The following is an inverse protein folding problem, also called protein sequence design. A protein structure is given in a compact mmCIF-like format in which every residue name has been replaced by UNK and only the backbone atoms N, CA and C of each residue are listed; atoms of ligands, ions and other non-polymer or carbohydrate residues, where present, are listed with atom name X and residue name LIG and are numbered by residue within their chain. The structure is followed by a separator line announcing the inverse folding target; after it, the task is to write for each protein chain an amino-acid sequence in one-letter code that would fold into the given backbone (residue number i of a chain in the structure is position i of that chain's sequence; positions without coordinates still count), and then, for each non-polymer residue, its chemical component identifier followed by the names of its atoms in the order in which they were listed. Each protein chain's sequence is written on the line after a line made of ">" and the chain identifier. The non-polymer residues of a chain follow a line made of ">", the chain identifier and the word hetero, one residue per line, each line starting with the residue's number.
data_IF_846594674525
#
_entry.id   IF_846594674525
#
_cell.length_a   1.000
_cell.length_b   1.000
_cell.length_c   1.000
_cell.angle_alpha   90.00
_cell.angle_beta   90.00
_cell.angle_gamma   90.00
#
_symmetry.space_group_name_H-M   'P 1'
#
loop_
_entity.id
_entity.type
_entity.pdbx_description
1 polymer ?
#
# COMPACT_ATOMS: atom_id res chain seq x y z
N UNK A 1 -22.63 -3.07 3.77
CA UNK A 1 -22.12 -4.06 4.13
C UNK A 1 -20.85 -3.88 5.10
N UNK A 2 -21.07 -4.22 6.25
CA UNK A 2 -19.98 -3.87 7.15
C UNK A 2 -18.51 -5.35 6.53
N UNK A 3 -17.74 -4.82 6.56
CA UNK A 3 -16.48 -4.83 6.10
C UNK A 3 -15.99 -5.50 7.34
N UNK A 4 -15.58 -6.08 7.78
CA UNK A 4 -15.44 -6.85 9.02
C UNK A 4 -13.53 -6.87 9.14
N UNK A 5 -12.56 -7.07 10.30
CA UNK A 5 -11.52 -6.53 10.33
C UNK A 5 -10.99 -8.11 9.71
N UNK A 6 -11.46 -8.82 9.22
CA UNK A 6 -10.59 -10.51 8.36
C UNK A 6 -10.42 -10.11 6.97
N UNK A 7 -11.18 -9.03 6.63
CA UNK A 7 -12.05 -8.71 4.94
C UNK A 7 -10.70 -7.81 4.90
N UNK A 8 -10.24 -6.71 5.50
CA UNK A 8 -9.22 -5.69 5.38
C UNK A 8 -7.90 -6.50 5.21
N UNK A 9 -7.60 -7.33 6.13
CA UNK A 9 -6.78 -8.27 6.14
C UNK A 9 -6.61 -8.83 4.51
N UNK A 10 -7.63 -9.67 4.40
CA UNK A 10 -7.61 -10.19 2.94
C UNK A 10 -7.01 -9.27 2.02
N UNK A 11 -7.79 -8.17 1.92
CA UNK A 11 -7.59 -7.03 0.95
C UNK A 11 -6.50 -6.41 1.09
N UNK A 12 -5.61 -6.29 1.86
CA UNK A 12 -4.46 -5.72 2.13
C UNK A 12 -3.20 -7.08 1.82
N UNK A 13 -3.60 -8.03 2.60
CA UNK A 13 -2.17 -9.22 2.32
C UNK A 13 -3.05 -9.47 0.75
N UNK A 14 -3.39 -10.12 0.46
CA UNK A 14 -3.90 -10.36 -1.11
C UNK A 14 -3.69 -9.44 -1.76
N UNK A 15 -4.58 -8.75 -1.64
CA UNK A 15 -4.21 -7.43 -2.89
C UNK A 15 -2.55 -7.11 -3.27
N UNK A 16 -1.99 -6.62 -2.29
CA UNK A 16 -0.67 -5.83 -1.80
C UNK A 16 0.10 -6.89 -2.36
N UNK A 17 0.61 -8.61 -1.74
CA UNK A 17 1.21 -9.15 -1.95
C UNK A 17 0.72 -9.76 -3.58
N UNK A 18 -0.30 -9.78 -3.95
CA UNK A 18 -0.36 -9.96 -5.72
C UNK A 18 0.19 -8.71 -6.72
N UNK A 19 -0.07 -7.88 -6.15
CA UNK A 19 0.17 -6.44 -6.80
C UNK A 19 1.75 -6.71 -6.73
N UNK A 20 2.40 -6.71 -6.01
CA UNK A 20 3.82 -6.72 -5.69
C UNK A 20 4.37 -8.16 -7.34
N UNK A 21 3.75 -8.99 -7.57
CA UNK A 21 3.93 -10.13 -8.56
C UNK A 21 3.53 -9.77 -9.56
N UNK A 22 2.58 -9.45 -9.82
CA UNK A 22 2.20 -8.71 -11.34
C UNK A 22 3.21 -7.55 -11.61
N UNK A 23 3.64 -6.64 -10.96
CA UNK A 23 4.57 -5.61 -10.85
C UNK A 23 6.03 -6.38 -11.43
N UNK A 24 6.30 -6.98 -10.61
CA UNK A 24 8.02 -7.37 -11.43
C UNK A 24 7.94 -8.18 -12.39
N UNK A 25 6.55 -8.92 -12.65
CA UNK A 25 6.77 -9.52 -14.38
C UNK A 25 6.64 -8.62 -15.11
N UNK A 26 5.98 -7.52 -15.08
CA UNK A 26 6.29 -5.99 -15.72
C UNK A 26 7.92 -5.43 -16.05
N UNK A 27 8.00 -5.04 -14.71
CA UNK A 27 9.45 -4.50 -14.37
C UNK A 27 10.61 -5.30 -15.20
N UNK A 28 10.19 -6.77 -15.13
CA UNK A 28 11.50 -7.58 -16.04
C UNK A 28 11.45 -7.54 -17.64
N UNK A 29 10.45 -7.16 -18.10
CA UNK A 29 10.41 -6.85 -19.25
C UNK A 29 10.26 -5.01 -19.90
N UNK A 30 9.64 -4.51 -19.34
CA UNK A 30 9.72 -3.10 -19.32
C UNK A 30 10.24 -2.16 -17.84
N UNK A 31 11.43 -2.02 -17.78
CA UNK A 31 11.81 -1.56 -16.62
C UNK A 31 11.49 -0.36 -16.26
N UNK A 32 11.43 0.68 -17.41
CA UNK A 32 10.57 2.26 -17.37
C UNK A 32 9.10 1.76 -17.10
N UNK A 33 8.64 1.32 -16.86
CA UNK A 33 6.64 1.29 -16.96
C UNK A 33 6.43 1.78 -15.98
N UNK A 34 7.15 2.25 -14.99
CA UNK A 34 6.90 2.40 -13.33
C UNK A 34 5.57 3.66 -13.24
N UNK A 35 5.54 4.30 -14.12
CA UNK A 35 4.74 5.25 -13.96
C UNK A 35 3.80 5.09 -15.09
N UNK A 36 3.85 4.80 -16.05
CA UNK A 36 2.14 3.70 -16.53
C UNK A 36 1.35 2.59 -15.97
N UNK A 37 2.03 2.10 -15.01
CA UNK A 37 1.34 1.63 -14.23
C UNK A 37 0.52 2.03 -12.83
N UNK A 38 1.32 3.04 -12.45
CA UNK A 38 0.75 3.98 -11.44
C UNK A 38 -0.48 4.93 -11.88
N UNK A 39 -0.65 5.34 -13.17
CA UNK A 39 -1.31 5.96 -14.17
C UNK A 39 -2.83 5.03 -14.21
N UNK A 40 -2.47 3.46 -14.58
CA UNK A 40 -3.15 2.60 -14.82
C UNK A 40 -3.98 2.45 -13.44
N UNK A 41 -3.48 2.29 -12.05
CA UNK A 41 -4.31 2.16 -10.86
C UNK A 41 -4.78 3.12 -10.67
N UNK A 42 -4.87 4.15 -10.81
CA UNK A 42 -5.38 5.22 -10.60
C UNK A 42 -6.79 5.10 -11.54
N UNK A 43 -6.84 4.99 -13.04
CA UNK A 43 -7.62 5.16 -13.84
C UNK A 43 -8.98 4.12 -13.34
N UNK A 44 -8.21 3.13 -13.41
CA UNK A 44 -8.68 1.83 -12.81
C UNK A 44 -9.54 1.75 -11.41
N UNK A 45 -8.95 2.49 -10.73
CA UNK A 45 -9.77 2.84 -9.12
C UNK A 45 -10.42 3.91 -8.88
N UNK A 46 -10.78 4.98 -9.87
CA UNK A 46 -11.42 5.74 -10.44
C UNK A 46 -12.57 5.50 -10.51
N UNK A 47 -12.71 4.17 -11.60
CA UNK A 47 -13.65 3.62 -12.44
C UNK A 47 -14.59 2.78 -11.47
N UNK A 48 -13.45 2.08 -10.90
CA UNK A 48 -14.05 0.96 -9.69
C UNK A 48 -15.28 1.52 -8.74
N UNK A 49 -14.39 2.83 -7.90
CA UNK A 49 -15.00 3.47 -7.38
C UNK A 49 -16.12 4.41 -7.17
N UNK A 50 -16.17 4.86 -9.14
CA UNK A 50 -17.38 5.55 -9.29
C UNK A 50 -18.24 5.54 -8.73
N UNK A 51 -18.62 3.99 -8.96
CA UNK A 51 -20.59 3.61 -8.64
C UNK A 51 -20.82 3.78 -7.08
N UNK A 52 -19.68 3.71 -6.43
CA UNK A 52 -19.91 4.26 -5.01
C UNK A 52 -20.29 5.93 -4.63
N UNK A 53 -19.88 6.55 -5.59
CA UNK A 53 -20.46 8.05 -5.41
C UNK A 53 -21.71 8.39 -6.86
N UNK A 54 -21.66 7.73 -7.53
CA UNK A 54 -23.10 7.96 -8.68
C UNK A 54 -24.13 8.46 -7.88
N UNK A 55 -24.61 9.60 -8.52
CA UNK A 55 -26.05 10.27 -7.63
C UNK A 55 -27.11 10.53 -9.23
N UNK A 56 -27.76 9.87 -9.34
CA UNK A 56 -29.36 10.38 -10.22
C UNK A 56 -29.28 11.72 -10.49
N UNK A 57 -29.79 12.19 -9.43
CA UNK A 57 -29.86 13.65 -8.46
C UNK A 57 -28.88 14.72 -8.36
N UNK A 58 -27.49 14.38 -8.52
CA UNK A 58 -26.50 14.75 -7.80
C UNK A 58 -25.71 15.85 -9.56
N UNK A 59 -25.20 17.02 -9.30
CA UNK A 59 -24.78 17.79 -10.38
C UNK A 59 -23.54 16.77 -10.67
N UNK A 60 -23.33 16.60 -12.08
CA UNK A 60 -22.38 16.07 -13.26
C UNK A 60 -22.21 14.33 -12.41
N UNK A 61 -23.49 14.15 -12.12
CA UNK A 61 -23.27 12.47 -11.89
C UNK A 61 -22.87 11.64 -10.41
N UNK A 62 -22.66 13.18 -10.16
CA UNK A 62 -21.48 13.05 -8.54
C UNK A 62 -22.87 12.96 -7.41
N UNK A 63 -22.48 12.27 -6.14
CA UNK A 63 -23.11 12.62 -4.78
C UNK A 63 -22.53 14.60 -4.27
N UNK A 64 -23.36 15.02 -3.35
CA UNK A 64 -22.35 16.05 -3.14
C UNK A 64 -21.31 15.45 -1.64
N UNK A 65 -20.38 15.93 -1.70
CA UNK A 65 -18.85 15.10 -1.07
C UNK A 65 -19.56 15.33 0.50
N UNK A 66 -19.38 14.51 1.19
CA UNK A 66 -19.62 15.03 2.86
C UNK A 66 -18.53 15.71 3.45
N UNK A 67 -17.20 15.41 2.73
CA UNK A 67 -15.85 16.08 2.94
C UNK A 67 -15.59 17.62 2.16
N UNK A 68 -15.59 19.32 2.23
CA UNK A 68 -15.53 19.86 0.92
C UNK A 68 -14.24 19.69 0.22
N UNK A 69 -14.69 19.50 -1.46
CA UNK A 69 -13.66 18.97 -2.14
C UNK A 69 -11.97 19.48 -1.99
N UNK A 70 -12.10 20.68 -1.73
CA UNK A 70 -10.47 21.51 -1.47
C UNK A 70 -10.05 20.75 -0.74
N UNK A 71 -10.31 19.95 0.32
CA UNK A 71 -9.31 19.05 1.58
C UNK A 71 -9.44 17.75 0.71
N UNK A 72 -10.28 17.47 -0.21
CA UNK A 72 -9.78 15.86 -1.02
C UNK A 72 -8.35 16.66 -2.21
N UNK A 73 -8.69 17.29 -2.80
CA UNK A 73 -7.86 18.10 -3.86
C UNK A 73 -5.82 17.93 -3.10
N UNK A 74 -6.24 18.66 -1.66
CA UNK A 74 -4.99 18.85 -1.33
C UNK A 74 -4.40 17.49 -0.41
N UNK A 75 -5.18 16.39 0.15
CA UNK A 75 -4.70 14.93 0.18
C UNK A 75 -4.31 14.41 -1.45
N UNK A 76 -5.65 14.57 -2.28
CA UNK A 76 -4.88 13.65 -3.77
C UNK A 76 -3.77 14.67 -3.98
N UNK A 77 -3.32 16.11 -4.42
CA UNK A 77 -1.61 16.38 -4.70
C UNK A 77 -0.81 15.85 -3.31
N UNK A 78 -0.81 15.37 -2.08
CA UNK A 78 -0.29 14.80 -1.33
C UNK A 78 0.32 13.76 -1.81
N UNK A 79 -1.06 12.18 -1.94
CA UNK A 79 -1.22 11.41 -2.45
C UNK A 79 -0.31 11.22 -3.88
N UNK A 80 -0.53 11.80 -4.71
CA UNK A 80 0.02 12.18 -6.00
C UNK A 80 1.54 11.99 -5.84
N UNK A 81 1.74 13.51 -4.59
CA UNK A 81 3.56 13.46 -4.55
C UNK A 81 4.23 12.27 -4.30
N UNK A 82 3.73 11.31 -3.14
CA UNK A 82 3.83 10.54 -2.58
C UNK A 82 4.41 9.40 -3.28
N UNK A 83 3.13 8.79 -4.42
CA UNK A 83 3.53 7.80 -5.38
C UNK A 83 4.59 8.65 -6.07
N UNK A 84 4.41 9.68 -6.73
CA UNK A 84 5.84 10.15 -7.53
C UNK A 84 7.07 10.14 -6.96
N UNK A 85 7.29 10.48 -5.88
CA UNK A 85 8.72 10.67 -4.84
C UNK A 85 8.74 9.17 -4.79
N UNK A 86 8.53 8.16 -4.30
CA UNK A 86 8.44 6.96 -3.96
C UNK A 86 9.38 6.20 -5.24
N UNK A 87 8.41 6.85 -6.34
CA UNK A 87 8.22 6.10 -7.49
C UNK A 87 10.07 6.28 -8.41
N UNK A 88 10.37 7.53 -8.12
CA UNK A 88 11.63 8.61 -8.66
C UNK A 88 12.84 8.12 -7.24
N UNK A 89 12.43 8.07 -6.75
CA UNK A 89 14.33 7.61 -5.54
C UNK A 89 14.34 6.11 -6.54
N UNK A 90 14.15 5.11 -6.79
CA UNK A 90 14.86 4.14 -7.44
C UNK A 90 15.95 4.89 -8.70
N UNK A 91 15.47 5.97 -9.43
CA UNK A 91 16.44 6.65 -10.45
C UNK A 91 17.97 7.20 -9.78
N UNK A 92 17.77 7.52 -8.35
CA UNK A 92 19.03 7.75 -7.57
C UNK A 92 19.43 6.69 -7.12
N UNK A 93 19.93 5.60 -7.95
CA UNK A 93 20.69 3.74 -7.48
C UNK A 93 20.38 3.44 -5.68
N UNK A 94 18.88 4.16 -5.64
CA UNK A 94 18.40 3.66 -4.67
C UNK A 94 18.05 2.03 -4.54
N UNK A 95 18.76 0.97 -3.78
CA UNK A 95 18.40 -0.40 -4.11
C UNK A 95 16.56 -0.46 -3.26
N UNK A 96 15.85 -1.30 -3.48
CA UNK A 96 14.65 -2.04 -2.87
C UNK A 96 14.50 -2.39 -1.92
N UNK A 97 15.90 -2.91 -1.26
CA UNK A 97 16.06 -2.85 0.28
C UNK A 97 16.29 -1.69 1.15
N UNK A 98 16.96 -1.11 0.60
CA UNK A 98 17.10 0.50 1.02
C UNK A 98 15.83 1.20 1.46
N UNK A 99 15.48 0.94 0.03
CA UNK A 99 14.22 1.76 -0.20
C UNK A 99 13.00 1.16 0.85
N UNK A 100 13.21 0.15 1.39
CA UNK A 100 12.11 -0.57 2.39
C UNK A 100 12.45 -0.18 3.49
N UNK A 101 13.55 -0.18 3.73
CA UNK A 101 14.20 0.51 5.05
C UNK A 101 13.90 1.66 5.57
N UNK A 102 14.32 2.66 4.91
CA UNK A 102 13.74 3.78 4.48
C UNK A 102 12.32 4.62 4.97
N UNK A 103 11.50 3.31 4.04
CA UNK A 103 9.92 3.78 4.20
C UNK A 103 9.42 2.82 5.03
N UNK A 104 10.07 2.24 5.97
CA UNK A 104 9.92 1.65 7.43
C UNK A 104 10.03 2.49 8.38
N UNK A 105 10.78 3.77 8.57
CA UNK A 105 10.85 4.47 9.43
C UNK A 105 9.32 5.24 9.58
N UNK A 106 8.69 5.28 8.13
CA UNK A 106 7.40 5.71 7.99
C UNK A 106 6.33 5.81 9.36
N UNK A 107 6.25 4.99 10.49
CA UNK A 107 5.59 4.20 11.52
C UNK A 107 6.03 5.56 12.77
N UNK A 108 7.51 5.49 12.55
CA UNK A 108 8.35 6.45 13.37
C UNK A 108 7.97 7.86 13.38
N UNK A 109 7.81 8.39 11.73
CA UNK A 109 7.46 9.39 11.84
C UNK A 109 6.49 9.72 12.03
N UNK A 110 5.52 9.33 11.46
CA UNK A 110 4.19 9.52 11.70
C UNK A 110 4.04 9.58 13.56
N UNK A 111 4.27 8.26 14.67
CA UNK A 111 4.18 8.57 15.68
C UNK A 111 4.74 9.95 16.39
N UNK A 112 6.10 10.38 15.76
CA UNK A 112 5.92 11.52 16.30
C UNK A 112 5.44 12.84 15.70
N UNK A 113 5.10 12.45 14.55
CA UNK A 113 3.64 13.74 14.45
C UNK A 113 2.63 13.64 15.01
N UNK A 114 2.41 12.47 15.25
CA UNK A 114 1.05 12.70 16.12
C UNK A 114 1.36 12.89 17.63
N UNK A 115 2.40 12.83 18.45
CA UNK A 115 2.81 13.49 19.48
C UNK A 115 3.30 14.99 19.50
N UNK A 116 3.67 15.47 18.45
CA UNK A 116 3.65 16.85 18.29
C UNK A 116 2.40 17.30 18.11
N UNK A 117 1.21 16.37 17.66
CA UNK A 117 -0.32 16.94 17.73
C UNK A 117 -0.74 16.83 19.26
N UNK A 118 -0.07 16.59 20.22
CA UNK A 118 -0.50 16.36 21.44
C UNK A 118 -1.31 14.78 21.81
N UNK A 119 -1.50 13.49 20.48
CA UNK A 119 -1.37 12.63 21.44
C UNK A 119 -0.19 12.01 22.22
N UNK A 120 -0.71 11.14 22.89
CA UNK A 120 0.27 10.37 24.15
C UNK A 120 -0.13 8.78 23.69
N UNK A 121 1.03 8.15 23.83
CA UNK A 121 1.64 6.69 23.15
C UNK A 121 1.80 6.00 24.64
N UNK A 122 1.03 5.03 24.69
CA UNK A 122 1.95 4.14 26.05
C UNK A 122 3.26 3.64 25.60
N UNK A 123 4.08 3.74 26.53
CA UNK A 123 5.54 2.55 26.58
C UNK A 123 5.34 1.65 25.87
N UNK A 124 4.52 0.67 25.87
CA UNK A 124 4.36 -0.14 25.07
C UNK A 124 4.29 -0.70 23.30
N UNK A 125 3.29 1.15 23.35
CA UNK A 125 3.55 1.38 21.71
C UNK A 125 4.78 1.90 21.25
N UNK A 126 5.11 2.44 21.97
CA UNK A 126 6.77 3.40 21.73
C UNK A 126 7.31 1.97 21.52
N UNK A 127 7.76 0.93 22.59
CA UNK A 127 8.84 -0.11 22.55
C UNK A 127 8.27 -0.80 21.29
N UNK A 128 6.83 -1.20 20.80
CA UNK A 128 6.48 -1.82 20.05
C UNK A 128 6.77 -1.42 17.84
N UNK A 129 6.81 0.12 17.92
CA UNK A 129 7.62 0.38 16.93
C UNK A 129 8.88 0.93 17.00
N UNK A 130 9.58 0.27 17.77
CA UNK A 130 11.02 0.38 17.77
C UNK A 130 11.49 -0.56 17.72
N UNK A 131 11.01 -1.95 17.94
CA UNK A 131 11.02 -3.27 17.90
C UNK A 131 11.02 -3.51 16.08
N UNK A 132 9.57 -3.40 15.78
CA UNK A 132 9.04 -3.15 14.12
C UNK A 132 10.19 -2.70 13.44
N UNK A 133 10.82 -1.66 13.94
CA UNK A 133 11.77 -0.83 13.14
C UNK A 133 13.14 -1.49 13.22
N UNK A 134 13.38 -2.26 14.13
CA UNK A 134 14.88 -2.84 14.46
C UNK A 134 14.66 -4.18 13.62
N UNK A 135 13.32 -4.96 13.38
CA UNK A 135 13.12 -6.32 12.71
C UNK A 135 13.00 -5.92 11.08
N UNK A 136 12.38 -4.96 10.84
CA UNK A 136 12.84 -4.68 9.35
C UNK A 136 14.56 -4.32 9.35
N UNK A 137 14.78 -4.14 9.77
CA UNK A 137 16.47 -3.63 9.77
C UNK A 137 17.03 -4.74 9.45
N UNK A 138 16.93 -5.53 10.12
CA UNK A 138 17.18 -7.06 10.27
C UNK A 138 17.01 -7.34 9.26
N UNK A 139 15.50 -8.10 8.75
CA UNK A 139 14.97 -8.70 7.59
C UNK A 139 15.90 -7.77 6.44
N UNK A 140 16.34 -6.77 6.69
CA UNK A 140 16.59 -5.75 4.81
C UNK A 140 17.96 -6.43 4.82
N UNK A 141 18.62 -6.45 6.29
CA UNK A 141 20.08 -6.97 5.75
C UNK A 141 20.27 -8.48 5.57
N UNK A 142 19.52 -9.21 5.83
CA UNK A 142 19.34 -10.11 5.72
C UNK A 142 19.52 -11.21 4.13
N UNK A 143 18.71 -9.97 3.81
CA UNK A 143 17.78 -9.93 2.21
C UNK A 143 19.47 -9.58 0.93
N UNK A 144 20.20 -8.18 1.54
CA UNK A 144 21.25 -7.93 1.13
C UNK A 144 22.18 -8.95 0.76
N UNK A 145 22.86 -9.19 2.22
CA UNK A 145 23.56 -10.37 2.13
C UNK A 145 23.54 -11.83 1.32
N UNK A 146 22.38 -12.04 1.75
CA UNK A 146 22.01 -12.99 0.18
C UNK A 146 22.20 -12.69 -0.72
N UNK A 147 21.82 -11.89 -1.36
CA UNK A 147 22.17 -11.20 -3.00
C UNK A 147 23.46 -11.23 -3.23
N UNK A 148 24.28 -11.09 -2.37
CA UNK A 148 25.69 -10.33 -2.76
C UNK A 148 25.74 -9.60 -2.88
N UNK A 149 25.25 -8.32 -2.42
CA UNK A 149 24.74 -6.63 -2.25
C UNK A 149 25.52 -6.15 -1.17
N UNK A 150 26.33 -5.90 -1.65
CA UNK A 150 27.11 -4.69 -0.19
C UNK A 150 25.77 -3.88 0.32
N UNK A 151 25.31 -4.02 2.03
CA UNK A 151 24.53 -2.94 2.14
C UNK A 151 25.61 -2.04 2.57
N UNK A 152 26.47 -1.76 1.48
CA UNK A 152 27.39 -0.30 1.25
C UNK A 152 26.48 0.90 1.25
N UNK A 153 26.29 2.03 2.01
CA UNK A 153 26.02 3.28 1.40
C UNK A 153 26.99 3.79 0.96
N UNK A 154 27.79 3.34 0.10
CA UNK A 154 28.74 3.15 -1.03
C UNK A 154 27.99 2.95 -2.15
N UNK A 155 27.53 3.36 -2.97
CA UNK A 155 27.28 2.69 -4.16
C UNK A 155 27.85 3.29 -5.03
N UNK A 156 28.14 2.91 -6.20
CA UNK A 156 29.23 3.20 -7.46
C UNK A 156 28.57 4.44 -8.23
N UNK A 157 27.43 4.99 -7.75
CA UNK A 157 27.23 6.04 -7.64
C UNK A 157 28.37 7.39 -7.13
N UNK A 158 27.80 8.32 -7.60
CA UNK A 158 28.09 9.51 -6.86
C UNK A 158 27.73 9.82 -5.65
N UNK A 159 28.52 10.04 -4.68
CA UNK A 159 28.16 10.12 -3.28
C UNK A 159 26.74 11.29 -3.12
N UNK A 160 26.87 11.87 -4.26
CA UNK A 160 25.69 13.09 -4.40
C UNK A 160 24.58 12.75 -4.59
N UNK A 161 24.35 11.65 -5.67
CA UNK A 161 22.82 11.24 -6.55
C UNK A 161 21.85 10.11 -4.99
N UNK A 162 22.90 9.66 -4.22
CA UNK A 162 22.95 8.53 -3.29
C UNK A 162 22.32 9.37 -2.61
N UNK A 163 22.64 10.46 -2.06
CA UNK A 163 22.63 11.38 -0.83
C UNK A 163 20.91 12.23 -1.29
N UNK A 164 21.19 12.46 -2.48
CA UNK A 164 19.70 12.76 -3.28
C UNK A 164 18.66 12.02 -3.06
N UNK A 165 18.49 10.61 -3.49
CA UNK A 165 18.04 9.93 -3.16
C UNK A 165 17.11 9.35 -1.93
N UNK A 166 18.38 9.18 -0.89
CA UNK A 166 18.06 9.42 0.44
C UNK A 166 17.25 10.34 0.72
N UNK A 167 17.27 11.71 0.46
CA UNK A 167 16.43 12.90 0.89
C UNK A 167 14.99 12.74 0.21
N UNK A 168 14.90 12.42 -0.58
CA UNK A 168 13.66 12.37 -1.78
C UNK A 168 12.85 11.63 -0.63
N UNK A 169 13.63 10.50 -0.60
CA UNK A 169 12.44 9.14 0.56
C UNK A 169 12.24 9.71 1.23
N UNK A 170 12.93 10.40 2.70
CA UNK A 170 12.69 10.62 3.78
C UNK A 170 11.65 12.40 3.69
N UNK A 171 11.69 13.06 2.59
CA UNK A 171 10.58 14.21 2.21
C UNK A 171 9.40 13.32 2.28
N UNK A 172 9.21 11.76 1.11
CA UNK A 172 8.39 11.31 1.35
C UNK A 172 7.68 10.44 2.06
N UNK A 173 8.50 10.42 3.19
CA UNK A 173 8.00 10.02 4.88
C UNK A 173 7.50 11.09 5.08
N UNK A 174 8.32 11.71 5.68
CA UNK A 174 7.20 13.07 5.86
C UNK A 174 5.80 12.99 5.15
N UNK A 175 6.10 13.17 4.48
CA UNK A 175 4.93 13.58 3.62
C UNK A 175 3.43 12.71 3.98
N UNK A 176 3.88 11.15 3.84
CA UNK A 176 3.36 10.37 3.75
C UNK A 176 2.63 10.22 5.72
N UNK A 177 3.39 10.78 6.63
CA UNK A 177 3.04 10.43 7.93
C UNK A 177 2.27 12.06 7.88
N UNK A 178 2.11 13.23 7.43
CA UNK A 178 1.41 14.24 7.49
C UNK A 178 -0.06 13.88 6.70
N UNK A 179 0.17 13.26 5.62
CA UNK A 179 -0.71 12.64 4.69
C UNK A 179 -1.65 11.93 5.59
N UNK A 180 -1.38 10.86 6.36
CA UNK A 180 -1.90 9.65 7.06
C UNK A 180 -2.80 10.69 8.54
N UNK A 181 -1.43 11.60 9.38
CA UNK A 181 -2.56 12.47 9.98
C UNK A 181 -3.80 13.35 9.08
N UNK A 182 -3.42 13.65 8.58
CA UNK A 182 -4.57 14.67 8.48
C UNK A 182 -5.64 13.75 7.78
N UNK A 183 -5.64 13.08 7.07
CA UNK A 183 -6.76 11.62 6.91
C UNK A 183 -7.79 11.21 7.85
N UNK A 184 -6.57 11.14 9.11
CA UNK A 184 -7.38 10.59 10.24
C UNK A 184 -7.73 11.77 10.99
N UNK A 185 -7.51 13.06 10.99
CA UNK A 185 -8.62 14.15 11.14
C UNK A 185 -9.57 14.28 10.57
N UNK A 186 -9.90 14.45 8.71
CA UNK A 186 -10.77 14.71 7.92
C UNK A 186 -11.81 13.18 8.46
N UNK A 187 -11.63 12.03 8.60
CA UNK A 187 -12.23 11.06 9.58
C UNK A 187 -12.84 11.50 10.46
N UNK A 188 -12.11 11.57 11.33
CA UNK A 188 -12.74 12.53 12.41
C UNK A 188 -13.87 13.62 12.50
N UNK A 189 -13.64 14.24 11.46
CA UNK A 189 -14.33 15.96 12.01
C UNK A 189 -15.05 15.51 10.97
N UNK A 190 -15.47 15.01 9.66
CA UNK A 190 -16.54 14.92 8.76
C UNK A 190 -17.08 13.62 8.79
N UNK A 191 -16.56 12.97 9.77
CA UNK A 191 -17.30 11.04 9.73
C UNK A 191 -17.44 10.52 8.34
N UNK A 192 -16.42 10.72 7.49
CA UNK A 192 -16.57 10.78 6.17
C UNK A 192 -16.25 9.40 5.75
N UNK A 193 -17.23 9.06 4.43
CA UNK A 193 -16.81 7.23 4.01
C UNK A 193 -15.55 7.41 3.25
N UNK A 194 -15.21 6.06 3.90
CA UNK A 194 -14.00 5.45 3.05
C UNK A 194 -13.54 5.86 1.18
N UNK A 195 -14.81 5.43 0.87
CA UNK A 195 -14.89 5.56 -0.43
C UNK A 195 -15.14 6.12 -1.11
N UNK A 196 -15.47 7.72 -0.61
CA UNK A 196 -15.37 8.60 -0.52
C UNK A 196 -14.03 9.52 -0.96
N UNK A 197 -12.93 9.24 0.16
CA UNK A 197 -11.86 8.89 0.11
C UNK A 197 -11.24 8.42 -1.23
N UNK A 198 -11.13 7.42 -1.35
CA UNK A 198 -10.80 6.46 -2.37
C UNK A 198 -11.17 7.24 -3.86
N UNK A 199 -12.48 7.50 -3.67
CA UNK A 199 -12.68 7.97 -5.18
C UNK A 199 -12.26 9.32 -5.14
N UNK A 200 -12.32 10.79 -4.75
CA UNK A 200 -11.57 11.85 -4.81
C UNK A 200 -9.89 11.80 -4.54
N UNK A 201 -9.28 11.06 -4.28
CA UNK A 201 -7.62 10.75 -3.79
C UNK A 201 -7.34 10.21 -5.71
N UNK A 202 -8.33 9.32 -6.19
CA UNK A 202 -7.89 9.08 -7.61
C UNK A 202 -8.25 9.49 -8.18
N UNK A 203 -9.50 9.97 -8.58
CA UNK A 203 -10.02 11.39 -9.55
C UNK A 203 -9.21 12.48 -9.71
N UNK A 204 -8.96 13.21 -8.53
CA UNK A 204 -8.60 14.43 -8.66
C UNK A 204 -7.07 14.49 -8.99
N UNK A 205 -6.22 13.42 -8.70
CA UNK A 205 -5.34 12.94 -8.66
C UNK A 205 -4.43 12.65 -10.57
N UNK A 206 -5.73 12.27 -11.14
CA UNK A 206 -5.91 12.17 -12.76
C UNK A 206 -4.73 13.22 -13.57
N UNK A 207 -5.17 14.53 -12.98
CA UNK A 207 -5.04 15.95 -14.36
C UNK A 207 -3.90 15.64 -14.17
N UNK A 208 -2.88 15.52 -12.94
CA UNK A 208 -1.48 15.45 -12.62
C UNK A 208 -0.57 14.84 -13.27
N UNK A 209 -1.59 13.90 -13.96
CA UNK A 209 -0.41 12.87 -15.08
C UNK A 209 -0.34 13.96 -16.67
N UNK A 210 -1.41 14.67 -16.75
CA UNK A 210 -1.13 15.45 -17.75
C UNK A 210 -0.29 15.96 -18.42
N UNK A 211 1.03 16.47 -17.61
CA UNK A 211 2.16 16.72 -18.47
C UNK A 211 2.91 15.34 -18.31
N UNK A 212 2.30 14.16 -18.17
CA UNK A 212 3.08 12.97 -18.58
C UNK A 212 3.23 12.56 -19.43
N UNK A 213 2.01 13.01 -20.21
CA UNK A 213 1.31 11.99 -21.24
C UNK A 213 1.95 11.60 -22.34
N UNK A 214 2.82 11.97 -22.94
CA UNK A 214 4.45 11.77 -23.67
C UNK A 214 4.80 10.20 -23.03
N UNK A 215 5.26 11.13 -21.93
CA UNK A 215 6.10 9.16 -21.63
C UNK A 215 5.38 8.21 -21.02
N UNK A 216 3.83 8.25 -20.70
CA UNK A 216 2.96 7.35 -20.62
C UNK A 216 2.56 6.75 -22.12
N UNK A 217 2.05 7.46 -22.64
CA UNK A 217 1.97 6.85 -24.18
C UNK A 217 3.25 5.75 -24.84
N UNK A 218 4.37 6.53 -24.57
CA UNK A 218 5.68 5.55 -24.99
C UNK A 218 5.61 4.37 -24.39
N UNK A 219 5.97 4.38 -22.67
CA UNK A 219 5.78 2.96 -21.83
C UNK A 219 4.71 2.54 -22.18
N UNK A 220 3.35 2.60 -22.96
CA UNK A 220 2.01 1.98 -23.09
C UNK A 220 2.61 1.41 -24.55
N UNK A 221 2.67 2.13 -25.43
CA UNK A 221 3.27 1.43 -26.59
C UNK A 221 4.32 0.53 -26.66
N UNK A 222 5.77 0.57 -25.87
CA UNK A 222 6.62 -0.54 -25.61
C UNK A 222 5.75 -1.46 -24.76
N UNK A 223 4.75 -1.40 -23.90
CA UNK A 223 4.02 -2.52 -23.25
C UNK A 223 3.26 -3.77 -24.17
N UNK A 224 2.34 -2.58 -24.89
CA UNK A 224 1.57 -3.11 -26.05
C UNK A 224 1.98 -4.12 -27.21
N UNK A 225 3.58 -3.94 -27.33
CA UNK A 225 4.23 -4.65 -28.71
C UNK A 225 4.81 -5.89 -27.64
N UNK A 226 4.57 -6.59 -26.42
CA UNK A 226 5.08 -7.63 -25.92
C UNK A 226 3.93 -8.87 -26.42
N UNK A 227 4.92 -10.04 -26.68
CA UNK A 227 3.72 -11.16 -27.31
C UNK A 227 2.93 -11.26 -26.47
N UNK A 228 1.78 -12.13 -27.01
CA UNK A 228 0.94 -12.27 -25.92
C UNK A 228 1.47 -13.43 -25.40
N UNK A 229 0.46 -14.05 -24.29
CA UNK A 229 0.94 -14.94 -23.39
C UNK A 229 0.41 -16.58 -23.54
N UNK A 230 1.42 -17.53 -24.05
CA UNK A 230 1.08 -18.92 -24.33
C UNK A 230 0.33 -19.60 -23.16
N UNK A 231 -0.68 -19.46 -22.81
CA UNK A 231 -1.15 -20.14 -21.49
C UNK A 231 -1.06 -21.68 -21.35
N UNK A 232 -0.73 -22.40 -22.27
CA UNK A 232 -0.18 -23.46 -22.48
C UNK A 232 0.83 -23.81 -21.56
N UNK A 233 1.55 -22.92 -21.57
CA UNK A 233 2.78 -22.78 -20.47
C UNK A 233 2.71 -22.28 -18.90
N UNK A 234 1.39 -22.07 -18.84
CA UNK A 234 0.94 -21.53 -17.75
C UNK A 234 0.48 -23.03 -16.80
N UNK A 235 0.84 -23.36 -15.90
CA UNK A 235 0.56 -24.83 -14.96
C UNK A 235 -0.73 -24.33 -14.25
N UNK A 236 -1.30 -22.88 -14.43
CA UNK A 236 -2.44 -22.81 -13.15
C UNK A 236 -3.74 -22.22 -13.78
N UNK A 237 -3.65 -22.39 -15.43
CA UNK A 237 -4.85 -22.56 -16.55
C UNK A 237 -5.05 -24.18 -16.68
N UNK A 238 -6.11 -24.45 -17.17
CA UNK A 238 -7.13 -25.55 -17.33
C UNK A 238 -6.11 -25.64 -19.16
N UNK A 239 -5.50 -26.79 -19.49
CA UNK A 239 -5.40 -26.70 -20.72
C UNK A 239 -6.49 -27.21 -21.79
N UNK A 240 -6.26 -26.29 -22.55
CA UNK A 240 -7.45 -25.69 -23.67
C UNK A 240 -8.23 -27.31 -23.86
N UNK A 241 -7.65 -28.79 -24.20
CA UNK A 241 -7.94 -29.88 -24.44
C UNK A 241 -8.88 -30.24 -23.06
N UNK A 242 -9.61 -29.54 -22.05
CA UNK A 242 -10.50 -29.99 -21.03
C UNK A 242 -11.65 -28.89 -21.16
N UNK A 243 -11.66 -27.95 -22.05
CA UNK A 243 -12.57 -27.00 -21.17
C UNK A 243 -13.76 -26.82 -22.28
N UNK A 244 -14.26 -28.60 -23.12
CA UNK A 244 -14.89 -28.75 -23.52
C UNK A 244 -16.54 -29.04 -22.55
N UNK A 245 -16.63 -28.26 -22.07
CA UNK A 245 -17.85 -27.92 -21.02
C UNK A 245 -17.86 -26.84 -20.44
N UNK A 246 -17.08 -25.94 -20.95
CA UNK A 246 -17.28 -24.78 -20.22
C UNK A 246 -18.56 -23.63 -20.91
N UNK A 247 -18.99 -22.65 -20.11
CA UNK A 247 -20.12 -22.15 -20.91
C UNK A 247 -19.23 -21.02 -22.04
N UNK A 248 -19.79 -20.87 -23.01
CA UNK A 248 -19.78 -19.73 -24.29
C UNK A 248 -18.76 -18.47 -23.59
N UNK A 249 -19.53 -17.99 -22.43
CA UNK A 249 -18.61 -16.92 -22.20
C UNK A 249 -17.48 -16.86 -21.69
N UNK A 250 -17.01 -18.13 -20.70
CA UNK A 250 -15.75 -18.57 -20.12
C UNK A 250 -14.57 -18.99 -21.64
N UNK A 251 -15.29 -19.05 -22.53
CA UNK A 251 -14.45 -19.57 -24.25
C UNK A 251 -14.17 -18.58 -25.10
N UNK A 252 -15.32 -17.25 -24.60
CA UNK A 252 -14.85 -15.93 -24.86
C UNK A 252 -14.27 -15.31 -24.02
N UNK A 253 -13.98 -15.22 -22.68
CA UNK A 253 -13.27 -14.40 -22.00
C UNK A 253 -11.60 -15.21 -22.14
N UNK A 254 -11.39 -16.63 -22.73
CA UNK A 254 -10.49 -16.86 -22.83
C UNK A 254 -9.51 -16.75 -24.01
N UNK A 255 -10.37 -16.41 -24.91
CA UNK A 255 -9.82 -16.48 -26.27
C UNK A 255 -9.42 -14.91 -26.64
N UNK A 256 -9.99 -13.91 -25.75
CA UNK A 256 -9.85 -12.34 -25.72
C UNK A 256 -8.84 -12.17 -24.85
N UNK A 257 -8.27 -13.42 -23.71
CA UNK A 257 -7.23 -13.44 -22.25
C UNK A 257 -5.58 -13.81 -23.54
N UNK A 258 -5.80 -14.27 -24.58
CA UNK A 258 -5.00 -15.30 -25.38
C UNK A 258 -4.72 -14.18 -26.27
N UNK A 259 -5.25 -13.68 -26.93
CA UNK A 259 -4.59 -12.28 -27.43
C UNK A 259 -4.26 -11.26 -27.23
N UNK A 260 -4.25 -10.81 -25.78
CA UNK A 260 -3.86 -9.82 -24.97
C UNK A 260 -2.27 -10.02 -25.14
N UNK A 261 -1.41 -8.79 -25.12
CA UNK A 261 -0.16 -8.81 -25.06
C UNK A 261 0.35 -9.22 -23.84
N UNK A 262 0.61 -10.12 -23.43
CA UNK A 262 1.40 -10.23 -21.96
C UNK A 262 1.52 -9.32 -20.81
N UNK A 263 2.22 -7.98 -21.40
CA UNK A 263 2.25 -6.99 -20.55
C UNK A 263 1.21 -6.17 -20.06
N UNK A 264 0.10 -6.10 -21.43
CA UNK A 264 -1.19 -5.40 -20.90
C UNK A 264 -1.69 -6.33 -19.65
N UNK A 265 -2.07 -7.49 -19.98
CA UNK A 265 -2.30 -8.62 -19.06
C UNK A 265 -2.05 -8.46 -17.76
N UNK A 266 -0.28 -8.55 -17.47
CA UNK A 266 0.12 -8.41 -16.09
C UNK A 266 -0.50 -6.69 -15.74
N UNK A 267 -0.38 -5.58 -16.29
CA UNK A 267 -1.33 -4.56 -15.88
C UNK A 267 -2.47 -4.40 -15.44
N UNK A 268 -3.49 -5.07 -16.13
CA UNK A 268 -4.51 -4.98 -15.51
C UNK A 268 -4.79 -5.96 -14.54
N UNK A 269 -4.08 -7.07 -14.63
CA UNK A 269 -3.75 -7.57 -13.31
C UNK A 269 -3.33 -6.90 -11.72
N UNK A 270 -2.30 -6.24 -12.08
CA UNK A 270 -1.59 -5.00 -10.96
C UNK A 270 -2.53 -3.98 -10.88
N UNK A 271 -3.19 -3.52 -11.52
CA UNK A 271 -4.37 -2.58 -11.47
C UNK A 271 -5.62 -3.12 -10.72
N UNK A 272 -6.07 -4.16 -10.86
CA UNK A 272 -7.06 -4.88 -9.81
C UNK A 272 -6.47 -5.61 -8.86
N UNK A 273 -5.65 -5.88 -8.41
CA UNK A 273 -4.72 -5.97 -7.39
C UNK A 273 -4.23 -5.29 -6.42
N UNK A 274 -3.90 -3.93 -7.02
CA UNK A 274 -4.27 -2.93 -6.74
C UNK A 274 -5.42 -1.70 -6.11
N UNK A 275 -6.49 -2.13 -6.72
CA UNK A 275 -8.00 -1.63 -5.98
C UNK A 275 -8.39 -2.40 -4.94
N UNK A 276 -7.67 -3.47 -4.77
CA UNK A 276 -8.07 -4.48 -3.44
C UNK A 276 -7.03 -4.08 -2.92
N UNK A 277 -5.91 -3.88 -2.70
CA UNK A 277 -4.59 -3.32 -1.78
C UNK A 277 -5.25 -2.11 -1.05
N UNK A 278 -5.88 -1.51 -2.18
CA UNK A 278 -6.02 0.32 -1.15
C UNK A 278 -7.30 0.86 -1.06
N UNK A 279 -8.41 -0.48 -1.20
CA UNK A 279 -9.48 -0.22 -0.70
C UNK A 279 -9.37 -0.54 0.48
N UNK A 280 -8.56 -1.66 0.66
CA UNK A 280 -8.26 -2.45 1.96
C UNK A 280 -7.58 -1.08 2.89
N UNK A 281 -6.33 -0.45 2.62
CA UNK A 281 -5.60 0.62 3.28
C UNK A 281 -6.67 1.93 3.59
N UNK A 282 -7.98 1.97 2.70
CA UNK A 282 -8.79 3.07 2.61
C UNK A 282 -9.58 2.79 4.21
N UNK A 283 -10.06 1.54 4.08
CA UNK A 283 -10.91 0.72 5.03
C UNK A 283 -10.15 0.85 6.10
N UNK A 284 -9.15 0.59 6.60
CA UNK A 284 -8.43 0.67 7.75
C UNK A 284 -8.20 1.84 8.56
N UNK A 285 -7.68 2.52 7.00
CA UNK A 285 -7.51 4.45 7.52
C UNK A 285 -8.67 5.24 8.41
N UNK A 286 -10.11 4.42 7.85
CA UNK A 286 -11.39 5.27 8.30
C UNK A 286 -11.61 4.45 9.93
N UNK A 287 -10.74 3.56 10.03
CA UNK A 287 -11.55 2.72 11.83
C UNK A 287 -10.22 2.55 12.50
N UNK A 288 -9.24 3.48 12.05
CA UNK A 288 -7.72 3.20 13.11
C UNK A 288 -6.78 4.25 12.67
N UNK A 289 -6.02 4.52 13.92
CA UNK A 289 -5.01 5.21 13.71
C UNK A 289 -3.94 5.79 12.67
N UNK A 290 -3.26 6.79 12.18
CA UNK A 290 -2.38 6.96 10.90
C UNK A 290 -1.39 5.69 11.67
N UNK A 291 -0.80 5.88 12.85
CA UNK A 291 0.37 4.69 12.90
C UNK A 291 -0.15 3.33 13.14
N UNK A 292 -0.95 3.13 13.17
CA UNK A 292 -1.85 1.63 13.08
C UNK A 292 -1.87 1.49 11.27
N UNK A 293 -2.15 2.30 10.68
CA UNK A 293 -2.10 1.96 9.19
C UNK A 293 -0.74 1.82 8.49
N UNK A 294 0.25 2.77 9.01
CA UNK A 294 1.87 2.24 8.91
C UNK A 294 2.37 0.89 9.29
N UNK A 295 2.20 0.47 10.71
CA UNK A 295 2.38 -0.88 11.00
C UNK A 295 1.93 -1.45 10.33
N UNK A 296 0.74 -2.07 9.89
CA UNK A 296 0.24 -2.92 8.68
C UNK A 296 1.10 -2.56 7.52
N UNK A 297 0.92 -2.04 7.42
CA UNK A 297 1.54 -1.37 6.26
C UNK A 297 3.04 -2.29 5.99
N UNK A 298 3.60 -2.03 7.09
CA UNK A 298 4.84 -2.58 6.92
C UNK A 298 5.20 -4.55 7.81
N UNK A 299 4.33 -4.87 8.11
CA UNK A 299 4.11 -5.71 7.93
C UNK A 299 3.76 -6.75 6.80
N UNK A 300 2.86 -5.69 6.38
CA UNK A 300 2.41 -6.25 4.61
C UNK A 300 3.48 -6.41 3.70
N UNK A 301 4.81 -5.37 3.98
CA UNK A 301 5.92 -5.45 3.21
C UNK A 301 6.54 -6.37 3.04
N UNK A 302 7.04 -6.62 4.71
CA UNK A 302 7.76 -7.85 5.30
C UNK A 302 7.14 -9.44 4.57
N UNK A 303 5.73 -9.43 4.42
CA UNK A 303 4.82 -11.04 4.16
C UNK A 303 4.80 -10.66 2.58
N UNK A 304 5.18 -10.14 2.10
CA UNK A 304 4.78 -9.78 0.64
C UNK A 304 6.59 -10.25 0.28
N UNK A 305 7.47 -10.01 0.98
CA UNK A 305 9.16 -10.48 0.72
C UNK A 305 9.28 -12.06 0.87
N UNK A 306 8.57 -12.27 1.96
CA UNK A 306 8.80 -13.53 2.67
C UNK A 306 8.34 -14.42 1.58
N UNK A 307 7.12 -14.29 1.11
CA UNK A 307 6.29 -14.53 0.27
C UNK A 307 6.96 -15.23 -0.84
N UNK A 308 7.09 -13.92 -1.63
CA UNK A 308 8.14 -14.03 -2.74
C UNK A 308 9.46 -14.92 -2.34
N UNK A 309 10.34 -14.84 -1.36
CA UNK A 309 11.64 -15.66 -1.00
C UNK A 309 11.28 -17.46 -1.23
N UNK A 310 9.93 -17.65 -0.58
CA UNK A 310 9.50 -19.41 -0.72
C UNK A 310 9.25 -19.02 -1.90
N UNK A 311 8.03 -18.49 -2.36
CA UNK A 311 7.77 -18.66 -4.16
C UNK A 311 8.95 -19.00 -5.18
N UNK A 312 9.87 -18.36 -4.90
CA UNK A 312 11.17 -18.49 -5.69
C UNK A 312 12.26 -19.59 -5.32
N UNK A 313 11.65 -20.33 -4.03
CA UNK A 313 12.46 -21.35 -3.56
C UNK A 313 14.21 -21.39 -3.29
N UNK A 314 13.82 -20.25 -2.68
CA UNK A 314 15.18 -19.84 -1.48
C UNK A 314 14.82 -19.68 -0.12
N UNK A 315 16.08 -19.80 0.41
CA UNK A 315 16.28 -20.76 1.73
C UNK A 315 15.79 -19.23 2.57
N UNK A 316 15.05 -19.09 4.10
CA UNK A 316 14.96 -18.38 4.83
C UNK A 316 16.31 -17.97 5.49
N UNK A 317 17.23 -17.23 5.62
CA UNK A 317 18.31 -16.91 6.06
C UNK A 317 17.97 -17.26 8.13
N UNK A 318 18.17 -17.88 8.99
CA UNK A 318 17.90 -17.21 10.12
C UNK A 318 17.95 -15.93 11.00
N UNK A 319 18.64 -15.09 10.21
CA UNK A 319 18.84 -13.16 10.19
C UNK A 319 17.68 -13.22 9.71
N UNK A 320 16.90 -13.12 8.60
CA UNK A 320 15.38 -13.01 8.15
C UNK A 320 14.44 -13.55 8.83
N UNK A 321 14.33 -14.65 9.63
CA UNK A 321 13.15 -15.26 10.71
C UNK A 321 13.28 -14.64 11.76
N UNK A 322 14.83 -14.40 12.22
CA UNK A 322 14.77 -13.34 13.79
C UNK A 322 13.88 -12.08 13.19
N UNK A 323 14.42 -11.17 11.99
CA UNK A 323 13.32 -9.89 11.78
C UNK A 323 12.28 -10.05 11.32
N UNK A 324 11.69 -10.93 10.94
CA UNK A 324 10.35 -11.34 10.49
C UNK A 324 9.57 -12.01 12.45
N UNK A 325 10.29 -12.71 13.34
CA UNK A 325 9.55 -12.55 14.25
C UNK A 325 9.71 -11.85 15.09
N UNK A 326 10.80 -10.86 14.91
CA UNK A 326 10.63 -9.20 15.97
C UNK A 326 9.17 -8.24 15.18
N UNK A 327 8.84 -8.39 13.80
CA UNK A 327 7.87 -7.68 12.98
C UNK A 327 6.57 -7.83 13.42
N UNK A 328 6.64 -9.58 13.74
CA UNK A 328 5.04 -10.19 13.51
C UNK A 328 5.15 -9.93 15.51
N UNK A 329 5.82 -9.67 16.33
CA UNK A 329 6.12 -9.62 17.67
C UNK A 329 5.38 -8.57 17.53
N UNK A 330 6.20 -7.47 17.08
CA UNK A 330 5.84 -5.88 17.55
C UNK A 330 4.56 -5.60 16.80
N UNK A 331 4.23 -5.94 15.93
CA UNK A 331 2.81 -5.65 15.07
C UNK A 331 2.02 -6.38 16.45
N UNK A 332 1.67 -7.23 17.18
CA UNK A 332 1.02 -8.32 17.55
C UNK A 332 0.90 -7.18 18.92
N UNK A 333 1.98 -6.97 19.62
CA UNK A 333 2.18 -6.29 20.86
C UNK A 333 1.18 -4.45 20.78
N UNK A 334 1.62 -4.24 19.86
CA UNK A 334 0.86 -2.58 19.54
C UNK A 334 -0.76 -3.20 19.10
N UNK A 335 -0.96 -3.98 18.00
CA UNK A 335 -2.38 -4.50 18.73
C UNK A 335 -2.83 -4.55 19.70
N UNK A 336 -2.26 -5.69 20.58
CA UNK A 336 -2.96 -5.86 21.73
C UNK A 336 -3.04 -4.83 22.36
N UNK A 337 -2.22 -3.94 22.96
CA UNK A 337 -2.00 -2.69 23.96
C UNK A 337 -3.47 -1.71 23.46
N UNK A 338 -3.18 -1.59 21.65
CA UNK A 338 -3.94 -0.54 21.34
C UNK A 338 -5.81 -0.93 21.29
N UNK A 339 -5.84 -1.93 20.97
CA UNK A 339 -7.10 -3.18 20.71
C UNK A 339 -7.99 -3.70 21.74
N UNK A 340 -6.96 -3.44 23.00
CA UNK A 340 -7.59 -4.65 24.11
C UNK A 340 -7.37 -4.13 25.18
N UNK A 341 -6.47 -3.43 25.72
CA UNK A 341 -5.70 -3.43 27.03
C UNK A 341 -6.06 -2.32 27.59
N UNK A 342 -5.74 -0.97 26.16
CA UNK A 342 -6.56 0.51 26.29
C UNK A 342 -7.74 0.74 26.70
N UNK A 343 -8.77 0.01 25.50
CA UNK A 343 -9.91 0.20 25.73
C UNK A 343 -10.71 -0.12 27.10
N UNK A 344 -10.67 -2.15 27.44
CA UNK A 344 -10.73 -2.44 29.00
C UNK A 344 -10.16 -1.36 30.07
N UNK A 345 -9.19 -0.85 29.94
CA UNK A 345 -8.67 0.03 30.79
C UNK A 345 -9.57 0.97 31.01
N UNK A 346 -9.79 2.00 30.32
CA UNK A 346 -10.77 3.03 29.71
C UNK A 346 -12.16 2.99 30.41
N UNK A 347 -12.65 1.34 30.02
CA UNK A 347 -13.94 1.19 30.14
C UNK A 347 -14.21 0.59 32.03
N UNK A 348 -12.99 0.16 32.94
CA UNK A 348 -12.86 0.26 33.96
C UNK A 348 -12.95 1.31 34.56
N UNK A 349 -11.83 2.19 34.52
CA UNK A 349 -12.03 3.80 34.93
C UNK A 349 -13.26 4.39 34.90
N UNK A 350 -13.60 4.15 33.82
CA UNK A 350 -15.13 4.60 33.38
C UNK A 350 -16.57 4.46 34.53
N UNK A 351 -16.27 3.01 34.36
CA UNK A 351 -17.34 2.43 35.35
C UNK A 351 -16.98 3.06 37.08
N UNK A 352 -15.85 2.92 37.48
CA UNK A 352 -15.79 3.27 38.70
C UNK A 352 -15.56 4.59 39.03
N UNK A 353 -15.68 5.74 38.14
CA UNK A 353 -15.95 7.18 38.21
C UNK A 353 -17.79 7.40 38.10
N UNK A 354 -18.04 6.44 37.56
CA UNK A 354 -20.12 6.57 37.36
C UNK A 354 -20.16 5.65 38.78
N UNK A 355 -19.52 4.77 39.57
CA UNK A 355 -19.72 4.14 41.02
C UNK A 355 -19.40 5.18 41.59
N UNK A 356 -18.52 6.05 41.85
CA UNK A 356 -17.89 6.97 42.81
C UNK A 356 -19.12 8.11 42.40
N UNK A 357 -19.21 9.12 41.46
CA UNK A 357 -20.51 9.77 41.42
C UNK A 357 -22.17 9.11 41.91
N UNK A 358 -22.01 8.34 41.92
CA UNK A 358 -23.60 7.29 42.65
C UNK A 358 -23.66 7.39 43.73
N UNK A 359 -22.71 7.47 44.39
CA UNK A 359 -22.51 7.55 46.11
C UNK A 359 -22.10 8.18 46.71
N UNK A 360 -22.28 9.61 46.28
CA UNK A 360 -22.38 11.42 46.66
C UNK A 360 -23.95 11.98 46.73
N UNK A 361 -24.31 11.20 45.19
CA UNK A 361 -25.92 11.67 45.32
C UNK A 361 -26.75 10.91 46.74
#
# INVERSE_FOLDING_TARGET
>A
MAFGALSIVLLIFGGCCSNVFALEAIIKSAPSSGLLITFFQFVFTTLASYPTQASTTGAYGVRKPTVPVRNWAFMAAMFFSINMLNNWAFAFSISVPVHIILRSFGSVTTMLAGVLRGKCYSPLQISSVVLLTVGVLVSAWADSERKGKSMSVESQASTSEFTTGLGILLFAQLLSAYMGAYVEDIYAKYGANWSENLFYSHLLSLPLFLPLSLTLQQQYAKLAATTPLDFNQLSLFPKHDKLGSASPAIELVYRALETLPSGVLFLLVNALTQLACISGVNLLSAKSSAVTVTIVLNIRKLVSFIFSTILFGHQLSPKMVLGSALVFGSGALYGWETSWRLPQQRKRQAALNGSANRKKE
#
